data_IF_466723458019
#
_entry.id   IF_466723458019
#
_cell.length_a   1.000
_cell.length_b   1.000
_cell.length_c   1.000
_cell.angle_alpha   90.00
_cell.angle_beta   90.00
_cell.angle_gamma   90.00
#
_symmetry.space_group_name_H-M   'P 1'
#
loop_
_entity.id
_entity.type
_entity.pdbx_description
1 polymer ?
#
# COMPACT_ATOMS: atom_id res chain seq x y z
N UNK A 1 -4.99 -33.23 -90.27
CA UNK A 1 -4.59 -32.04 -89.70
C UNK A 1 -5.16 -31.98 -88.77
N UNK A 2 -4.85 -31.79 -87.21
CA UNK A 2 -4.80 -31.59 -85.69
C UNK A 2 -3.84 -31.98 -84.59
N UNK A 3 -3.38 -31.16 -84.35
CA UNK A 3 -2.23 -31.33 -82.78
C UNK A 3 -3.08 -31.18 -81.87
N UNK A 4 -2.46 -31.53 -80.81
CA UNK A 4 -2.73 -31.27 -79.64
C UNK A 4 -2.10 -30.36 -79.02
N UNK A 5 -3.25 -29.34 -78.26
CA UNK A 5 -2.76 -28.26 -77.73
C UNK A 5 -1.62 -28.91 -75.89
N UNK A 6 -0.61 -28.23 -75.42
CA UNK A 6 0.23 -28.40 -74.64
C UNK A 6 -0.29 -27.43 -73.35
N UNK A 7 -1.42 -28.21 -72.61
CA UNK A 7 -2.08 -27.39 -71.30
C UNK A 7 -0.98 -26.96 -70.49
N UNK A 8 -0.65 -25.61 -70.18
CA UNK A 8 0.43 -25.29 -68.92
C UNK A 8 0.06 -25.22 -67.68
N UNK A 9 0.03 -26.13 -66.91
CA UNK A 9 -0.56 -26.06 -65.50
C UNK A 9 0.46 -24.71 -64.58
N UNK A 10 -0.26 -23.91 -64.89
CA UNK A 10 0.64 -22.95 -63.84
C UNK A 10 0.03 -23.05 -62.34
N UNK A 11 1.56 -23.63 -61.51
CA UNK A 11 1.56 -23.61 -60.46
C UNK A 11 1.66 -22.15 -59.44
N UNK A 12 -0.09 -21.53 -59.10
CA UNK A 12 0.39 -20.38 -58.71
C UNK A 12 0.83 -20.44 -56.94
N UNK A 13 1.86 -20.45 -56.80
CA UNK A 13 2.81 -20.78 -55.53
C UNK A 13 2.08 -19.24 -54.47
N UNK A 14 1.07 -20.03 -53.70
CA UNK A 14 0.31 -19.14 -52.52
C UNK A 14 1.12 -18.36 -51.73
N UNK A 15 1.50 -17.18 -51.75
CA UNK A 15 2.43 -17.07 -50.92
C UNK A 15 0.97 -16.89 -49.91
N UNK A 16 1.24 -17.47 -48.71
CA UNK A 16 0.92 -17.55 -47.35
C UNK A 16 1.65 -16.11 -46.34
N UNK A 17 0.79 -15.33 -46.18
CA UNK A 17 1.43 -14.27 -45.57
C UNK A 17 1.61 -14.57 -44.27
N UNK A 18 2.59 -14.60 -43.78
CA UNK A 18 3.05 -15.02 -42.28
C UNK A 18 2.62 -14.43 -40.87
N UNK A 19 1.41 -15.49 -40.69
CA UNK A 19 0.94 -14.57 -39.23
C UNK A 19 2.11 -14.39 -38.40
N UNK A 20 1.83 -12.61 -37.46
CA UNK A 20 2.74 -12.30 -36.72
C UNK A 20 2.81 -13.38 -35.56
N UNK A 21 4.17 -13.84 -35.36
CA UNK A 21 4.37 -14.70 -34.24
C UNK A 21 3.85 -13.94 -33.02
N UNK A 22 2.89 -14.77 -32.35
CA UNK A 22 2.35 -14.36 -30.92
C UNK A 22 3.53 -14.26 -29.73
N UNK A 23 4.60 -13.19 -30.16
CA UNK A 23 5.07 -13.29 -29.00
C UNK A 23 4.43 -13.09 -27.51
N UNK A 24 4.85 -13.48 -26.17
CA UNK A 24 4.07 -13.93 -25.02
C UNK A 24 4.04 -12.07 -24.94
N UNK A 25 2.94 -11.71 -24.23
CA UNK A 25 2.40 -10.69 -23.75
C UNK A 25 3.21 -10.26 -22.90
N UNK A 26 5.06 -9.50 -22.93
CA UNK A 26 5.78 -8.80 -21.42
C UNK A 26 4.77 -8.16 -20.81
N UNK A 27 4.26 -7.09 -21.62
CA UNK A 27 3.67 -6.17 -19.84
C UNK A 27 2.71 -7.40 -19.27
N UNK A 28 1.81 -8.01 -19.66
CA UNK A 28 0.78 -9.38 -18.67
C UNK A 28 2.08 -10.02 -17.71
N UNK A 29 2.99 -10.11 -18.29
CA UNK A 29 3.88 -11.00 -17.49
C UNK A 29 4.67 -10.01 -16.29
N UNK A 30 5.19 -9.00 -16.56
CA UNK A 30 5.64 -7.96 -15.90
C UNK A 30 5.13 -7.38 -14.99
N UNK A 31 3.52 -7.56 -15.15
CA UNK A 31 2.31 -6.88 -14.27
C UNK A 31 2.01 -8.22 -13.42
N UNK A 32 1.98 -9.50 -13.93
CA UNK A 32 1.94 -10.88 -12.88
C UNK A 32 2.86 -11.31 -12.17
N UNK A 33 4.05 -10.84 -12.52
CA UNK A 33 5.46 -11.43 -12.07
C UNK A 33 6.38 -10.27 -11.15
N UNK A 34 6.47 -9.07 -11.58
CA UNK A 34 7.17 -8.23 -11.40
C UNK A 34 7.16 -6.70 -10.59
N UNK A 35 5.71 -6.45 -10.92
CA UNK A 35 5.33 -5.21 -10.66
C UNK A 35 4.96 -4.88 -9.26
N UNK A 36 5.29 -6.03 -8.42
CA UNK A 36 4.48 -6.25 -7.24
C UNK A 36 5.72 -5.27 -6.50
N UNK A 37 6.82 -5.21 -6.49
CA UNK A 37 8.36 -4.80 -6.10
C UNK A 37 8.78 -3.70 -6.94
N UNK A 38 8.96 -4.36 -8.49
CA UNK A 38 9.68 -3.00 -9.34
C UNK A 38 8.53 -2.34 -9.90
N UNK A 39 9.27 -0.96 -10.20
CA UNK A 39 8.55 0.01 -11.07
C UNK A 39 9.43 0.03 -12.57
N UNK A 40 9.04 0.96 -13.54
CA UNK A 40 9.80 1.32 -14.53
C UNK A 40 9.43 2.78 -14.69
N UNK A 41 10.60 3.39 -14.21
CA UNK A 41 10.66 5.14 -14.08
C UNK A 41 9.65 5.95 -12.62
N UNK A 42 8.80 4.56 -12.10
CA UNK A 42 8.39 4.99 -10.91
C UNK A 42 9.38 5.57 -9.91
N UNK A 43 10.38 4.91 -9.38
CA UNK A 43 11.04 4.75 -8.44
C UNK A 43 11.30 4.07 -7.54
N UNK A 44 11.69 3.63 -6.96
CA UNK A 44 12.23 2.13 -6.10
C UNK A 44 10.95 1.98 -5.08
N UNK A 45 10.62 0.49 -5.29
CA UNK A 45 9.27 0.15 -4.61
C UNK A 45 9.22 -1.22 -3.92
N UNK A 46 10.16 -1.61 -2.82
CA UNK A 46 11.00 -2.80 -2.57
C UNK A 46 11.84 -3.12 -3.09
N UNK A 47 12.05 -2.86 -4.60
CA UNK A 47 13.15 -3.46 -4.92
C UNK A 47 13.79 -2.06 -6.11
N UNK A 48 14.42 -2.26 -7.12
CA UNK A 48 15.40 -1.01 -7.46
C UNK A 48 14.21 -0.86 -8.88
N UNK A 49 14.20 0.20 -9.05
CA UNK A 49 13.22 0.80 -10.62
C UNK A 49 13.77 0.27 -11.87
N UNK A 50 13.12 0.03 -12.84
CA UNK A 50 13.99 -1.13 -14.12
C UNK A 50 14.10 -0.14 -15.32
N UNK A 51 13.72 1.13 -15.09
CA UNK A 51 13.68 2.14 -16.21
C UNK A 51 15.57 2.10 -16.41
N UNK A 52 15.86 1.66 -17.70
CA UNK A 52 16.57 1.79 -18.57
C UNK A 52 17.52 0.49 -17.86
N UNK A 53 17.30 -0.24 -16.93
CA UNK A 53 17.77 -1.56 -16.64
C UNK A 53 18.80 -2.12 -18.20
N UNK A 54 18.16 -2.30 -18.99
CA UNK A 54 18.45 -2.86 -20.46
C UNK A 54 19.13 -2.13 -21.35
N UNK A 55 19.70 -1.07 -21.01
CA UNK A 55 20.32 -0.42 -21.27
C UNK A 55 21.76 -0.49 -20.34
N UNK A 56 21.78 -0.41 -18.77
CA UNK A 56 22.68 -0.45 -18.31
C UNK A 56 23.33 -1.65 -17.79
N UNK A 57 22.68 -3.03 -18.28
CA UNK A 57 23.43 -4.33 -17.83
C UNK A 57 23.18 -5.18 -19.65
N UNK A 58 24.58 -6.35 -19.77
CA UNK A 58 24.07 -7.09 -20.45
C UNK A 58 23.13 -7.83 -20.50
N UNK A 59 22.41 -7.94 -21.26
CA UNK A 59 21.17 -9.03 -21.69
C UNK A 59 20.90 -10.62 -20.99
N UNK A 60 22.06 -11.08 -21.62
CA UNK A 60 22.01 -12.52 -21.01
C UNK A 60 22.43 -12.14 -19.41
N UNK A 61 23.31 -11.50 -18.52
CA UNK A 61 23.27 -11.61 -17.73
C UNK A 61 21.98 -11.13 -16.84
N UNK A 62 21.30 -10.26 -16.98
CA UNK A 62 19.60 -10.04 -16.51
C UNK A 62 18.89 -11.29 -16.68
N UNK A 63 18.71 -11.77 -17.83
CA UNK A 63 18.61 -13.33 -17.81
C UNK A 63 18.66 -14.59 -16.86
N UNK A 64 20.26 -14.35 -16.75
CA UNK A 64 20.67 -15.14 -16.27
C UNK A 64 20.02 -14.66 -14.20
N UNK A 65 20.31 -13.99 -13.94
CA UNK A 65 20.02 -13.18 -12.67
C UNK A 65 18.53 -13.30 -12.36
N UNK A 66 17.67 -12.99 -13.56
CA UNK A 66 15.92 -12.80 -13.12
C UNK A 66 15.83 -14.70 -12.97
N UNK A 67 16.45 -15.38 -14.05
CA UNK A 67 16.53 -16.88 -13.61
C UNK A 67 16.08 -17.52 -12.34
N UNK A 68 17.62 -16.98 -11.53
CA UNK A 68 17.80 -17.59 -10.45
C UNK A 68 18.98 -16.69 -10.07
N UNK A 69 18.43 -15.53 -9.21
CA UNK A 69 19.02 -14.71 -8.16
C UNK A 69 19.83 -15.06 -7.51
N UNK A 70 19.40 -16.63 -6.83
CA UNK A 70 20.68 -16.69 -5.45
C UNK A 70 21.86 -17.40 -5.86
N UNK A 71 21.25 -18.03 -7.50
CA UNK A 71 23.01 -18.72 -7.99
C UNK A 71 23.90 -17.58 -7.97
N UNK A 72 23.48 -16.51 -8.86
CA UNK A 72 24.61 -15.49 -9.55
C UNK A 72 24.92 -14.24 -8.24
N UNK A 73 24.13 -14.58 -7.01
CA UNK A 73 25.00 -13.74 -6.01
C UNK A 73 26.09 -14.86 -5.00
N UNK A 74 25.51 -15.98 -4.98
CA UNK A 74 26.20 -17.32 -4.76
C UNK A 74 27.81 -17.14 -5.28
N UNK A 75 27.89 -17.08 -6.95
CA UNK A 75 28.84 -16.92 -7.21
C UNK A 75 30.11 -15.96 -7.20
N UNK A 76 29.40 -14.97 -6.02
CA UNK A 76 30.55 -14.05 -5.89
C UNK A 76 30.24 -12.69 -7.03
N UNK A 77 29.22 -12.68 -7.68
CA UNK A 77 28.60 -11.65 -8.75
C UNK A 77 29.09 -10.20 -8.29
N UNK A 78 29.47 -9.06 -8.47
CA UNK A 78 29.89 -7.74 -7.52
C UNK A 78 28.53 -7.32 -7.41
N UNK A 79 28.16 -7.54 -8.50
CA UNK A 79 27.14 -6.55 -8.25
C UNK A 79 25.23 -7.06 -8.05
N UNK A 80 25.72 -8.39 -7.80
CA UNK A 80 24.39 -9.02 -7.36
C UNK A 80 24.86 -8.50 -5.95
N UNK A 81 26.25 -8.83 -5.49
CA UNK A 81 26.53 -8.67 -3.86
C UNK A 81 26.02 -7.08 -3.45
N UNK A 82 26.04 -6.70 -4.08
CA UNK A 82 26.37 -5.09 -4.08
C UNK A 82 24.39 -4.34 -4.05
N UNK A 83 23.74 -5.24 -4.96
CA UNK A 83 22.16 -5.25 -4.52
C UNK A 83 22.39 -6.05 -3.80
N UNK A 84 22.31 -6.67 -3.04
CA UNK A 84 22.24 -7.39 -1.55
C UNK A 84 22.14 -6.96 -0.53
N UNK A 85 23.43 -5.75 -0.84
CA UNK A 85 23.65 -5.19 0.67
C UNK A 85 22.97 -3.42 0.68
N UNK A 86 22.45 -3.46 -0.90
CA UNK A 86 21.55 -2.16 -0.65
C UNK A 86 20.12 -2.26 -0.06
N UNK A 87 19.92 -3.45 -0.16
CA UNK A 87 18.26 -3.97 -0.15
C UNK A 87 18.51 -5.10 1.31
N UNK A 88 19.13 -4.37 2.09
CA UNK A 88 19.38 -4.98 3.53
C UNK A 88 19.43 -6.84 3.59
N UNK A 89 19.72 -7.47 2.53
CA UNK A 89 19.73 -8.18 2.25
C UNK A 89 18.83 -9.05 1.66
N UNK A 90 17.65 -8.21 1.44
CA UNK A 90 16.73 -8.77 0.60
C UNK A 90 16.81 -9.56 -1.02
N UNK A 91 17.05 -11.13 -0.21
CA UNK A 91 17.06 -11.11 -2.32
C UNK A 91 16.24 -11.43 -2.92
N UNK A 92 16.23 -11.02 -4.36
CA UNK A 92 15.01 -11.20 -6.13
C UNK A 92 14.45 -12.64 -5.68
N UNK A 93 13.20 -12.88 -5.14
CA UNK A 93 12.62 -14.51 -5.33
C UNK A 93 13.24 -14.67 -7.25
N UNK A 94 13.34 -15.76 -7.48
CA UNK A 94 13.18 -16.32 -8.58
C UNK A 94 11.62 -16.52 -8.68
N UNK A 95 11.33 -15.68 -10.07
CA UNK A 95 9.94 -16.35 -10.47
C UNK A 95 9.29 -17.67 -11.12
N UNK A 96 8.48 -18.07 -10.56
CA UNK A 96 7.46 -19.52 -11.14
C UNK A 96 7.47 -19.28 -12.12
N UNK A 97 7.40 -20.60 -12.88
CA UNK A 97 6.73 -20.49 -14.02
C UNK A 97 7.15 -19.90 -15.51
N UNK A 98 8.12 -18.74 -15.18
CA UNK A 98 8.72 -18.53 -16.58
C UNK A 98 9.84 -19.35 -16.88
N UNK A 99 9.91 -18.87 -18.22
CA UNK A 99 10.66 -19.59 -19.18
C UNK A 99 11.95 -18.55 -19.52
N UNK A 100 12.71 -18.83 -20.76
CA UNK A 100 13.57 -17.88 -21.35
C UNK A 100 13.27 -16.94 -22.02
N UNK A 101 11.92 -17.65 -22.54
CA UNK A 101 11.03 -16.85 -23.70
C UNK A 101 10.12 -15.53 -23.22
N UNK A 102 9.75 -15.76 -22.04
CA UNK A 102 9.13 -14.97 -21.22
C UNK A 102 9.63 -13.86 -20.66
N UNK A 103 10.62 -14.07 -20.00
CA UNK A 103 11.79 -13.34 -19.42
C UNK A 103 11.88 -12.35 -19.94
N UNK A 104 12.31 -12.92 -21.76
CA UNK A 104 13.06 -11.83 -22.73
C UNK A 104 11.75 -10.79 -23.28
N UNK A 105 10.19 -11.36 -23.21
CA UNK A 105 9.66 -10.53 -23.76
C UNK A 105 8.75 -9.38 -22.55
N UNK A 106 9.54 -10.09 -21.04
CA UNK A 106 10.09 -9.41 -19.96
C UNK A 106 10.78 -8.12 -20.05
N UNK A 107 11.99 -8.16 -20.31
CA UNK A 107 12.83 -7.33 -20.71
C UNK A 107 12.43 -6.39 -22.08
N UNK A 108 12.12 -7.09 -23.11
CA UNK A 108 11.71 -6.29 -24.16
C UNK A 108 10.62 -5.04 -23.94
N UNK A 109 9.74 -5.69 -22.78
CA UNK A 109 8.60 -4.72 -22.31
C UNK A 109 9.01 -3.69 -21.71
N UNK A 110 10.06 -3.63 -20.82
CA UNK A 110 10.33 -2.99 -20.22
C UNK A 110 11.79 -1.77 -20.83
N UNK A 111 12.24 -2.35 -21.67
CA UNK A 111 13.16 -1.51 -22.63
C UNK A 111 12.67 -0.87 -23.66
N UNK A 112 11.34 -0.91 -23.99
CA UNK A 112 10.15 -0.38 -24.81
C UNK A 112 9.26 1.10 -24.05
N UNK A 113 8.98 0.18 -22.60
CA UNK A 113 8.59 1.75 -21.32
C UNK A 113 9.95 2.57 -20.99
N UNK A 114 11.41 2.41 -21.40
CA UNK A 114 12.84 2.83 -20.79
C UNK A 114 13.23 3.73 -22.12
N UNK A 115 12.44 3.71 -23.11
CA UNK A 115 13.48 4.38 -24.69
C UNK A 115 12.56 5.35 -25.15
N UNK A 116 12.82 6.14 -25.65
CA UNK A 116 12.14 7.62 -26.43
C UNK A 116 10.52 8.07 -25.92
N UNK A 117 11.16 9.52 -24.75
CA UNK A 117 9.81 9.83 -24.94
C UNK A 117 8.39 9.35 -24.67
N UNK A 118 8.36 8.37 -23.90
CA UNK A 118 7.94 7.75 -22.87
C UNK A 118 7.86 8.76 -21.75
N UNK A 119 7.53 10.18 -22.08
CA UNK A 119 6.44 10.59 -21.22
C UNK A 119 6.27 9.26 -20.11
N UNK A 120 6.21 9.53 -18.18
CA UNK A 120 6.18 8.96 -17.54
C UNK A 120 4.93 8.39 -18.35
N UNK A 121 4.50 6.63 -18.12
CA UNK A 121 3.43 6.30 -18.42
C UNK A 121 2.15 6.59 -17.46
N UNK A 122 1.49 8.10 -17.94
CA UNK A 122 1.32 9.03 -16.25
C UNK A 122 0.72 8.50 -15.21
N UNK A 123 1.42 7.96 -14.38
CA UNK A 123 1.79 8.77 -13.08
C UNK A 123 1.27 10.25 -13.84
N UNK A 124 -0.10 10.75 -13.55
CA UNK A 124 -0.22 12.14 -14.02
C UNK A 124 0.35 12.79 -12.85
N UNK A 125 -0.14 14.11 -12.92
CA UNK A 125 0.57 14.58 -11.45
C UNK A 125 -0.49 13.99 -10.46
N UNK A 126 -0.04 13.20 -9.31
CA UNK A 126 -0.44 12.51 -8.44
C UNK A 126 -1.57 13.25 -8.07
N UNK A 127 -3.02 11.91 -8.65
CA UNK A 127 -4.33 12.69 -9.09
C UNK A 127 -4.90 13.86 -8.39
N UNK A 128 -4.72 14.99 -8.35
CA UNK A 128 -4.64 16.09 -7.52
C UNK A 128 -6.01 15.77 -6.59
N UNK A 129 -4.79 15.12 -5.31
CA UNK A 129 -5.85 14.68 -4.46
C UNK A 129 -7.18 15.40 -4.17
N UNK A 130 -8.15 15.08 -4.33
CA UNK A 130 -9.81 16.06 -4.38
C UNK A 130 -10.10 15.90 -2.74
N UNK A 131 -10.38 16.52 -1.63
CA UNK A 131 -11.12 16.55 -0.87
C UNK A 131 -11.98 15.80 -0.81
N UNK A 132 -12.73 15.55 -1.45
CA UNK A 132 -13.40 13.99 -2.05
C UNK A 132 -12.54 12.66 -1.70
N UNK A 133 -11.65 12.79 -2.32
CA UNK A 133 -10.55 11.47 -2.06
C UNK A 133 -9.84 11.03 -0.99
N UNK A 134 -9.99 12.51 -0.17
CA UNK A 134 -9.51 12.15 1.17
C UNK A 134 -10.60 11.87 1.89
N UNK A 135 -11.82 12.46 1.71
CA UNK A 135 -12.78 12.09 2.96
C UNK A 135 -13.21 10.75 2.34
N UNK A 136 -12.94 10.10 1.49
CA UNK A 136 -13.53 8.81 1.34
C UNK A 136 -12.54 7.54 1.48
N UNK A 137 -11.02 8.18 1.56
CA UNK A 137 -9.95 7.32 2.22
C UNK A 137 -9.89 7.46 3.70
N UNK A 138 -10.54 8.44 4.18
CA UNK A 138 -10.96 8.47 5.60
C UNK A 138 -11.74 7.62 5.93
N UNK A 139 -13.04 7.42 5.25
CA UNK A 139 -14.17 6.58 5.21
C UNK A 139 -13.42 4.87 5.16
N UNK A 140 -13.06 4.82 4.40
CA UNK A 140 -12.26 3.45 4.08
C UNK A 140 -11.33 2.89 5.19
N UNK A 141 -10.47 3.64 5.79
CA UNK A 141 -9.42 3.65 6.63
C UNK A 141 -10.61 3.18 7.90
N UNK A 142 -10.60 4.47 8.50
CA UNK A 142 -11.99 4.04 9.48
C UNK A 142 -12.61 2.75 9.54
N UNK A 143 -13.08 1.96 7.97
CA UNK A 143 -14.53 1.65 8.07
C UNK A 143 -15.84 2.02 8.39
N UNK A 144 -16.04 3.13 8.12
CA UNK A 144 -16.90 4.04 7.77
C UNK A 144 -17.42 3.30 6.30
N UNK A 145 -17.21 3.34 5.69
CA UNK A 145 -17.46 2.67 4.54
C UNK A 145 -16.35 1.18 4.04
N UNK A 146 -17.21 0.50 3.36
CA UNK A 146 -16.22 -1.02 3.60
C UNK A 146 -15.72 -0.89 2.08
N UNK A 147 -14.33 -2.05 2.48
CA UNK A 147 -13.80 -2.15 1.11
C UNK A 147 -14.74 -3.31 0.61
N UNK A 148 -14.65 -3.15 -0.83
CA UNK A 148 -15.52 -4.06 -1.70
C UNK A 148 -14.70 -5.29 -1.74
N UNK A 149 -13.16 -5.64 -1.65
CA UNK A 149 -12.89 -6.74 -1.43
C UNK A 149 -13.65 -7.47 0.43
N UNK A 150 -14.46 -6.27 1.13
CA UNK A 150 -14.33 -7.09 2.42
C UNK A 150 -13.00 -7.08 3.41
N UNK A 151 -12.07 -6.67 3.06
CA UNK A 151 -10.83 -6.80 3.48
C UNK A 151 -11.21 -5.94 5.28
N UNK A 152 -10.17 -6.47 5.96
CA UNK A 152 -10.76 -4.91 7.49
C UNK A 152 -10.24 -3.80 7.42
N UNK A 153 -10.73 -3.10 7.59
CA UNK A 153 -10.54 -1.81 8.30
C UNK A 153 -8.96 -1.37 8.62
N UNK A 154 -8.58 -0.13 7.54
CA UNK A 154 -6.65 -0.02 8.43
C UNK A 154 -6.46 0.63 9.54
N UNK A 155 -7.58 0.94 10.30
CA UNK A 155 -7.82 1.48 11.62
C UNK A 155 -7.85 0.72 12.57
N UNK A 156 -8.49 -0.60 12.13
CA UNK A 156 -8.16 -1.80 13.37
C UNK A 156 -6.98 -2.23 13.46
N UNK A 157 -5.88 -1.92 12.90
CA UNK A 157 -4.56 -2.53 13.23
C UNK A 157 -3.51 -1.31 13.53
N UNK A 158 -3.73 0.11 12.42
CA UNK A 158 -2.73 0.48 12.18
C UNK A 158 -3.29 1.89 12.51
N UNK A 159 -2.89 2.90 12.99
CA UNK A 159 -2.69 4.59 13.73
C UNK A 159 -2.44 5.14 12.74
N UNK A 160 -3.15 6.09 12.62
CA UNK A 160 -2.41 7.53 11.43
C UNK A 160 -3.19 8.76 12.13
N UNK A 161 -2.27 9.11 12.38
CA UNK A 161 -2.39 11.11 12.91
C UNK A 161 -2.67 10.79 14.69
N UNK A 162 -3.79 11.59 15.08
CA UNK A 162 -4.18 11.41 16.40
C UNK A 162 -4.84 10.16 17.14
N UNK A 163 -5.15 9.55 16.17
CA UNK A 163 -6.15 7.62 16.54
C UNK A 163 -5.21 7.45 17.88
N UNK A 164 -3.90 7.52 17.45
CA UNK A 164 -3.12 7.06 18.21
C UNK A 164 -3.07 7.04 19.73
N UNK A 165 -3.88 8.54 20.27
CA UNK A 165 -4.40 8.63 21.26
C UNK A 165 -5.27 8.15 22.03
N UNK A 166 -6.18 7.23 21.59
CA UNK A 166 -7.12 6.17 21.89
C UNK A 166 -6.78 4.67 21.93
N UNK A 167 -5.13 4.62 21.46
CA UNK A 167 -5.15 3.08 21.11
C UNK A 167 -5.59 2.44 20.12
N UNK A 168 -6.37 2.81 19.63
CA UNK A 168 -7.06 2.86 18.07
C UNK A 168 -5.67 2.30 16.89
N UNK A 169 -5.76 1.01 16.66
CA UNK A 169 -4.45 0.86 15.11
C UNK A 169 -3.23 0.72 15.60
N UNK A 170 -3.08 0.05 17.19
CA UNK A 170 -1.25 0.12 17.43
C UNK A 170 -1.12 -1.45 17.82
N UNK A 171 -1.79 -2.58 16.84
CA UNK A 171 -1.03 -3.73 16.63
C UNK A 171 -0.61 -3.89 15.31
N UNK A 172 -0.31 -2.64 14.62
CA UNK A 172 0.74 -2.37 13.75
C UNK A 172 1.02 -1.44 13.76
N UNK A 173 2.45 -0.81 12.61
CA UNK A 173 3.10 0.13 12.69
C UNK A 173 2.29 1.55 12.35
N UNK A 174 2.94 2.20 13.03
CA UNK A 174 2.50 3.80 12.59
C UNK A 174 2.31 4.37 10.74
N UNK A 175 0.70 4.62 10.60
CA UNK A 175 1.02 5.16 8.91
C UNK A 175 1.57 6.74 9.15
N UNK A 176 1.36 7.32 10.22
CA UNK A 176 1.47 8.40 10.10
C UNK A 176 3.78 8.95 9.67
N UNK A 177 3.37 9.76 8.09
CA UNK A 177 4.34 9.56 7.72
C UNK A 177 4.58 8.79 6.36
N UNK A 178 3.90 8.03 6.38
CA UNK A 178 4.17 7.01 5.11
C UNK A 178 4.60 7.49 4.49
N UNK A 179 3.99 8.18 3.36
CA UNK A 179 4.51 8.52 2.21
C UNK A 179 5.89 9.15 1.73
N UNK A 180 6.62 9.72 3.13
CA UNK A 180 7.67 9.71 3.27
C UNK A 180 8.92 8.70 3.23
N UNK A 181 8.50 7.54 3.40
CA UNK A 181 9.20 6.44 3.72
C UNK A 181 8.60 5.43 2.32
N UNK A 182 7.68 5.83 1.63
CA UNK A 182 7.73 4.75 0.60
C UNK A 182 7.99 5.72 -0.69
N UNK A 183 8.27 6.81 -0.91
CA UNK A 183 8.48 7.68 -1.95
C UNK A 183 7.65 8.48 -2.59
N UNK A 184 6.81 9.27 -1.73
CA UNK A 184 5.63 9.86 -2.03
C UNK A 184 3.92 8.81 -2.30
N UNK A 185 3.00 9.46 -2.17
CA UNK A 185 2.04 8.41 -2.82
C UNK A 185 1.65 7.75 -3.97
N UNK A 186 2.49 7.67 -4.80
CA UNK A 186 2.84 6.54 -5.62
C UNK A 186 3.72 5.13 -5.30
N UNK A 187 4.57 5.43 -4.63
CA UNK A 187 4.71 3.81 -3.93
C UNK A 187 3.78 3.60 -2.75
N UNK A 188 2.82 4.77 -2.01
CA UNK A 188 2.02 4.09 -1.05
C UNK A 188 1.27 3.33 -1.67
N UNK A 189 0.94 3.51 -3.06
CA UNK A 189 -0.35 3.25 -4.22
C UNK A 189 -0.06 1.95 -4.58
N UNK A 190 1.16 1.40 -5.31
CA UNK A 190 1.95 0.32 -5.77
C UNK A 190 1.86 -0.71 -4.39
N UNK A 191 2.43 0.14 -3.15
CA UNK A 191 2.25 -0.96 -1.60
C UNK A 191 0.87 -1.00 -1.27
N UNK A 192 -0.19 -0.63 -1.41
CA UNK A 192 -1.32 -0.80 -0.60
C UNK A 192 -2.14 -1.83 -2.26
N UNK A 193 -1.75 -1.64 -3.56
CA UNK A 193 -1.99 -2.83 -4.58
C UNK A 193 -1.52 -3.99 -4.26
N UNK A 194 -0.29 -3.94 -3.59
CA UNK A 194 0.65 -5.77 -3.77
C UNK A 194 1.15 -5.29 -2.41
N UNK A 195 0.84 -5.44 -1.21
CA UNK A 195 1.57 -5.28 0.24
C UNK A 195 2.56 -6.70 -0.16
N UNK A 196 4.34 -6.18 0.50
CA UNK A 196 4.89 -7.04 -0.01
C UNK A 196 5.37 -7.79 1.39
N UNK A 197 4.95 -7.53 2.53
CA UNK A 197 4.90 -7.85 4.35
C UNK A 197 4.13 -9.04 4.18
N UNK A 198 4.36 -10.17 4.66
CA UNK A 198 4.01 -11.12 5.29
C UNK A 198 2.76 -11.05 5.96
N UNK A 199 2.47 -10.27 6.55
CA UNK A 199 1.13 -9.82 7.27
C UNK A 199 -0.09 -9.62 6.60
N UNK A 200 0.54 -8.53 5.72
CA UNK A 200 -0.42 -7.56 5.13
C UNK A 200 -0.91 -8.44 3.47
N UNK A 201 0.09 -8.65 3.23
CA UNK A 201 0.38 -10.20 2.30
C UNK A 201 -0.99 -10.99 2.22
N UNK A 202 -0.93 -11.63 3.89
CA UNK A 202 -1.60 -12.48 4.03
C UNK A 202 -3.19 -11.90 4.58
N UNK A 203 -3.23 -10.89 5.01
CA UNK A 203 -5.01 -10.28 5.55
C UNK A 203 -5.26 -9.95 3.83
N UNK A 204 -4.86 -9.47 2.96
CA UNK A 204 -5.83 -8.79 1.63
C UNK A 204 -5.11 -9.64 0.40
N UNK A 205 -4.80 -11.01 0.38
CA UNK A 205 -4.74 -11.84 -0.86
C UNK A 205 -5.98 -12.38 -1.39
N UNK A 206 -6.93 -12.40 -0.39
CA UNK A 206 -8.38 -12.88 -0.54
C UNK A 206 -9.06 -11.64 -0.88
N UNK A 207 -8.74 -10.73 -0.45
CA UNK A 207 -9.69 -9.47 -0.48
C UNK A 207 -8.93 -8.16 -0.75
N UNK A 208 -8.32 -8.31 -2.11
CA UNK A 208 -7.70 -7.19 -2.83
C UNK A 208 -7.83 -5.95 -2.82
N UNK A 209 -7.82 -4.79 -2.90
CA UNK A 209 -8.37 -3.65 -3.02
C UNK A 209 -8.54 -3.04 -4.69
N UNK A 210 -9.51 -2.29 -4.36
CA UNK A 210 -9.82 -1.67 -5.86
C UNK A 210 -8.90 -0.75 -6.00
N UNK A 211 -8.59 -0.34 -7.39
CA UNK A 211 -7.97 0.73 -8.10
C UNK A 211 -8.80 2.18 -6.99
N UNK A 212 -9.36 2.37 -7.02
CA UNK A 212 -10.51 3.73 -6.77
C UNK A 212 -9.96 3.40 -5.13
N UNK A 213 -10.01 2.42 -4.11
CA UNK A 213 -10.10 2.59 -2.88
C UNK A 213 -8.41 2.92 -2.86
N UNK A 214 -7.68 2.23 -3.62
CA UNK A 214 -6.30 2.13 -3.35
C UNK A 214 -5.67 3.89 -3.33
N UNK A 215 -6.26 4.45 -4.66
CA UNK A 215 -6.25 6.06 -4.42
C UNK A 215 -6.54 6.57 -3.59
N UNK A 216 -7.98 6.28 -3.40
CA UNK A 216 -8.45 7.14 -1.88
C UNK A 216 -7.80 7.38 -0.44
N UNK A 217 -7.54 5.36 -0.29
CA UNK A 217 -6.49 5.58 0.68
C UNK A 217 -5.12 6.68 0.96
N UNK A 218 -4.22 6.21 -0.29
CA UNK A 218 -3.35 7.00 -0.59
C UNK A 218 -3.38 8.64 -0.44
N UNK A 219 -4.69 8.96 -1.01
CA UNK A 219 -5.19 10.55 -0.90
C UNK A 219 -5.28 11.21 0.60
N UNK A 220 -5.74 10.03 1.13
CA UNK A 220 -5.79 9.95 2.68
C UNK A 220 -4.61 10.31 3.36
N UNK A 221 -3.92 9.18 3.39
CA UNK A 221 -2.55 9.06 4.20
C UNK A 221 -1.58 10.01 3.64
N UNK A 222 -1.44 10.88 2.40
CA UNK A 222 -0.55 11.58 2.14
C UNK A 222 -0.89 13.05 2.88
N UNK A 223 -2.22 13.14 2.85
CA UNK A 223 -2.71 14.36 3.52
C UNK A 223 -2.30 14.35 5.06
N UNK A 224 -2.59 13.59 5.79
CA UNK A 224 -2.30 13.40 7.23
C UNK A 224 -1.03 13.37 7.25
N UNK A 225 0.46 12.94 6.34
CA UNK A 225 1.80 13.49 6.30
C UNK A 225 2.19 14.62 6.35
N UNK A 226 1.49 15.14 5.62
CA UNK A 226 1.90 16.56 5.19
C UNK A 226 0.93 17.83 6.35
N UNK A 227 -0.15 17.17 6.85
CA UNK A 227 -0.74 17.36 7.79
C UNK A 227 0.20 17.90 9.31
N UNK A 228 0.48 19.10 9.41
CA UNK A 228 1.40 19.57 11.28
C UNK A 228 0.66 18.69 12.14
N UNK A 229 1.14 18.35 12.79
CA UNK A 229 1.06 16.92 14.28
C UNK A 229 0.17 17.99 14.82
N UNK A 230 -1.32 17.77 14.45
CA UNK A 230 -2.38 18.25 15.38
C UNK A 230 -1.97 17.79 17.24
N UNK A 231 -1.52 18.32 18.13
CA UNK A 231 -1.06 17.97 19.18
C UNK A 231 -2.31 17.84 19.87
N UNK A 232 -3.20 16.42 19.57
CA UNK A 232 -4.16 16.13 20.21
C UNK A 232 -4.29 16.43 22.00
N UNK A 233 -3.29 16.82 22.64
CA UNK A 233 -2.83 17.15 23.74
C UNK A 233 -3.81 18.48 24.00
N UNK A 234 -3.89 18.98 23.29
CA UNK A 234 -5.43 20.93 23.98
C UNK A 234 -6.43 19.83 24.24
N UNK A 235 -6.76 18.72 23.31
CA UNK A 235 -8.21 18.47 23.21
C UNK A 235 -8.47 17.64 24.07
N UNK A 236 -7.81 16.63 24.68
CA UNK A 236 -7.50 15.42 25.79
C UNK A 236 -7.34 16.21 26.99
N UNK A 237 -6.71 17.20 27.05
CA UNK A 237 -6.37 18.31 28.60
C UNK A 237 -7.98 18.62 28.31
N UNK A 238 -8.45 19.42 27.24
CA UNK A 238 -9.90 19.69 27.69
C UNK A 238 -11.14 18.90 28.06
N UNK A 239 -10.97 17.40 27.80
CA UNK A 239 -11.68 16.68 28.08
C UNK A 239 -11.33 15.94 29.18
N UNK A 240 -10.35 15.55 29.62
CA UNK A 240 -9.99 15.58 30.69
C UNK A 240 -10.47 16.20 31.93
N UNK A 241 -10.35 17.69 31.66
CA UNK A 241 -10.74 18.93 32.69
C UNK A 241 -11.91 18.93 32.61
N UNK A 242 -13.00 19.00 31.53
CA UNK A 242 -14.56 18.44 31.83
C UNK A 242 -14.81 17.46 32.75
N UNK A 243 -14.41 16.64 32.18
CA UNK A 243 -14.14 15.17 33.03
C UNK A 243 -14.42 15.46 34.72
N UNK A 244 -12.92 15.69 34.83
CA UNK A 244 -13.06 16.32 36.00
C UNK A 244 -13.53 16.96 36.93
N UNK A 245 -14.39 18.26 36.22
CA UNK A 245 -15.34 19.39 36.50
C UNK A 245 -16.56 18.54 37.05
N UNK A 246 -16.85 17.84 35.72
CA UNK A 246 -18.20 17.13 36.36
C UNK A 246 -18.08 15.85 37.30
N UNK A 247 -17.18 15.32 37.38
CA UNK A 247 -16.58 14.67 38.74
C UNK A 247 -16.74 15.21 39.81
N UNK A 248 -16.21 16.22 40.40
CA UNK A 248 -15.88 17.27 41.70
C UNK A 248 -17.75 17.76 41.52
N UNK A 249 -18.15 18.56 40.37
CA UNK A 249 -19.08 18.81 40.77
C UNK A 249 -20.61 17.67 41.22
N UNK A 250 -20.23 16.24 40.43
CA UNK A 250 -21.34 15.12 41.20
C UNK A 250 -20.79 15.39 42.65
N UNK A 251 -19.91 15.13 42.67
CA UNK A 251 -19.48 14.79 44.36
C UNK A 251 -19.78 16.46 45.13
N UNK A 252 -19.46 16.76 44.99
CA UNK A 252 -20.52 18.30 45.29
C UNK A 252 -21.75 18.41 45.59
N UNK A 253 -22.35 18.06 44.59
CA UNK A 253 -23.89 17.92 44.81
C UNK A 253 -24.37 16.78 45.25
N UNK A 254 -24.05 15.36 45.38
CA UNK A 254 -24.06 14.41 46.29
C UNK A 254 -23.89 14.97 48.04
N UNK A 255 -22.84 15.57 48.35
CA UNK A 255 -22.56 16.03 49.11
C UNK A 255 -23.58 17.41 50.36
N UNK A 256 -24.06 18.01 49.21
CA UNK A 256 -24.69 18.83 49.57
C UNK A 256 -26.21 18.45 49.54
N UNK A 257 -26.62 17.67 49.21
CA UNK A 257 -28.01 16.59 48.92
C UNK A 257 -27.91 15.68 50.27
N UNK A 258 -26.61 15.10 50.51
CA UNK A 258 -26.91 14.22 52.05
C UNK A 258 -26.31 14.87 53.06
N UNK A 259 -25.86 16.00 53.13
CA UNK A 259 -25.51 17.03 54.08
C UNK A 259 -26.85 16.87 55.08
N UNK A 260 -27.94 17.41 54.20
CA UNK A 260 -29.20 17.74 54.79
C UNK A 260 -30.23 16.62 55.16
N UNK A 261 -29.94 15.21 54.71
CA UNK A 261 -30.36 14.07 55.50
C UNK A 261 -29.31 13.35 56.40
N UNK A 262 -28.36 13.81 56.22
CA UNK A 262 -27.54 13.20 57.64
C UNK A 262 -27.78 14.63 58.87
N UNK A 263 -27.70 15.61 58.60
CA UNK A 263 -28.44 16.80 59.44
C UNK A 263 -29.69 16.31 60.50
N UNK A 264 -30.59 15.67 59.45
CA UNK A 264 -31.77 15.47 59.69
C UNK A 264 -32.36 14.23 60.57
N UNK A 265 -30.85 13.65 60.80
CA UNK A 265 -30.80 11.92 61.35
C UNK A 265 -29.67 12.70 62.74
N UNK A 266 -29.55 13.25 62.49
CA UNK A 266 -28.00 13.52 63.81
C UNK A 266 -29.21 14.49 64.93
N UNK A 267 -29.46 15.43 64.51
CA UNK A 267 -30.65 16.38 65.28
C UNK A 267 -31.26 15.43 66.36
N UNK A 268 -32.57 14.84 66.33
CA UNK A 268 -32.74 14.09 67.07
C UNK A 268 -31.94 13.20 68.32
N UNK A 269 -30.87 12.41 67.60
CA UNK A 269 -29.74 12.01 68.74
C UNK A 269 -28.87 12.73 69.41
N UNK A 270 -28.85 13.77 69.15
CA UNK A 270 -27.85 15.08 69.96
C UNK A 270 -29.04 15.20 71.35
N UNK A 271 -30.80 15.52 70.95
CA UNK A 271 -31.62 15.96 71.55
C UNK A 271 -31.76 14.89 72.62
N UNK A 272 -31.93 13.78 72.17
CA UNK A 272 -31.93 12.27 73.23
C UNK A 272 -31.32 12.25 73.86
N UNK A 273 -29.42 12.85 74.14
CA UNK A 273 -28.51 12.69 74.52
C UNK A 273 -28.03 13.54 75.71
N UNK A 274 -28.80 14.87 75.30
CA UNK A 274 -28.48 16.27 75.77
C UNK A 274 -29.22 16.44 77.02
N UNK A 275 -30.41 15.64 77.08
CA UNK A 275 -31.35 15.80 78.56
C UNK A 275 -31.79 14.75 79.08
N UNK A 276 -30.16 14.29 80.22
CA UNK A 276 -29.84 13.43 81.23
C UNK A 276 -28.76 14.45 81.94
N UNK A 277 -29.17 15.64 82.59
CA UNK A 277 -28.38 16.10 83.62
C UNK A 277 -29.59 16.73 84.66
#
# INVERSE_FOLDING_TARGET
MKRPTPYLVAVAMLLLPAAPTSGQDGRALFDQHCAACHTIGGGANGAPDLKGVTAQRDREWLLKFILNPEAVTRSGDPRAAELLRMYDGALMPAPEGLDRASILAILDYIASRSGADAAPAAAGPPPTFTPEDIARGRALYRGDLRLAGHGPSCLSCHAAGAADLLGAGSFGPALAGVTTRLNGANGLSAWLASPPTPVMRSVYRRAPLAADEVRALAAFLDAEATAAPQSGLPRAAAFAGLALAATVAGFLAIGIIWRDRFRAVRRPLVSMSGGSR
#
